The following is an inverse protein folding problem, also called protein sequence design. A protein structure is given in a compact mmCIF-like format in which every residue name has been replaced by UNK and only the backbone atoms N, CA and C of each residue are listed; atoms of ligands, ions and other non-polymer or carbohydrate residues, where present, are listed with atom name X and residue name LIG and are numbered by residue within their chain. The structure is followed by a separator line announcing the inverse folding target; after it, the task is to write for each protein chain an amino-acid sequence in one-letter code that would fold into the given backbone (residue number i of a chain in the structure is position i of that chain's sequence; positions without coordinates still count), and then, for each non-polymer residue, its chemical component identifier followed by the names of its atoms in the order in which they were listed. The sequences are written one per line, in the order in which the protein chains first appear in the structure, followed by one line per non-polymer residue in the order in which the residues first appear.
data_IF_061727532389
#
_entry.id   IF_061727532389
#
_cell.length_a   1.000
_cell.length_b   1.000
_cell.length_c   1.000
_cell.angle_alpha   90.00
_cell.angle_beta   90.00
_cell.angle_gamma   90.00
#
_symmetry.space_group_name_H-M   'P 1'
#
loop_
_entity.id
_entity.type
_entity.pdbx_description
1 polymer ?
#
# COMPACT_ATOMS: atom_id res chain seq x y z
N UNK A 1 -20.63 21.53 -9.56
CA UNK A 1 -20.47 20.50 -9.56
C UNK A 1 -19.45 20.70 -8.02
N UNK A 2 -20.46 19.47 -7.11
CA UNK A 2 -19.69 19.67 -5.87
C UNK A 2 -19.25 19.02 -5.47
N UNK A 3 -17.24 19.08 -5.50
CA UNK A 3 -16.60 17.89 -4.64
C UNK A 3 -17.56 17.58 -3.05
N UNK A 4 -17.88 16.86 -2.79
CA UNK A 4 -18.78 16.32 -1.47
C UNK A 4 -17.68 16.32 -0.52
N UNK A 5 -16.68 17.60 -0.36
CA UNK A 5 -16.17 17.58 1.21
C UNK A 5 -16.62 18.24 2.23
N UNK A 6 -16.73 17.82 2.98
CA UNK A 6 -17.14 18.12 4.83
C UNK A 6 -15.21 18.78 5.35
N UNK A 7 -14.79 18.36 4.61
CA UNK A 7 -13.16 18.43 4.90
C UNK A 7 -12.21 19.18 4.38
N UNK A 8 -11.72 20.61 4.90
CA UNK A 8 -10.54 21.46 3.99
C UNK A 8 -9.48 20.73 4.84
N UNK A 9 -8.48 20.14 3.97
CA UNK A 9 -7.20 19.90 4.60
C UNK A 9 -6.22 21.41 5.05
N UNK A 10 -5.43 21.22 6.20
CA UNK A 10 -4.76 22.11 5.88
C UNK A 10 -3.66 22.18 5.15
N UNK A 11 -3.04 24.11 4.46
CA UNK A 11 -2.27 23.87 2.72
C UNK A 11 -0.99 23.56 3.35
N UNK A 12 -0.61 22.72 4.38
CA UNK A 12 1.08 21.54 4.46
C UNK A 12 0.64 20.92 5.93
N UNK A 13 1.64 20.00 5.42
CA UNK A 13 1.76 19.10 6.47
C UNK A 13 3.21 18.47 6.54
N UNK A 14 3.16 17.47 8.07
CA UNK A 14 4.97 16.74 7.61
C UNK A 14 4.37 15.80 7.20
N UNK A 15 6.16 15.04 6.42
CA UNK A 15 6.56 14.38 5.98
C UNK A 15 7.71 13.80 5.60
N UNK A 16 8.06 12.76 5.17
CA UNK A 16 9.71 12.47 5.18
C UNK A 16 9.87 12.43 3.28
N UNK A 17 10.70 13.38 3.13
CA UNK A 17 11.27 13.39 1.81
C UNK A 17 12.65 12.73 1.45
N UNK A 18 12.47 12.54 0.22
CA UNK A 18 13.89 12.57 -0.11
C UNK A 18 15.01 13.87 -0.27
N UNK A 19 16.10 14.01 0.50
CA UNK A 19 16.82 15.31 0.73
C UNK A 19 17.57 15.67 -0.51
N UNK A 20 18.18 16.67 -0.86
CA UNK A 20 19.21 16.72 -1.53
C UNK A 20 20.78 15.80 -1.32
N UNK A 21 20.73 15.64 -0.09
CA UNK A 21 21.87 14.98 -0.12
C UNK A 21 21.68 13.54 0.02
N UNK A 22 20.82 12.80 -0.60
CA UNK A 22 19.84 11.76 -0.86
C UNK A 22 19.96 10.80 0.38
N UNK A 23 19.49 11.62 1.99
CA UNK A 23 19.18 10.92 3.09
C UNK A 23 17.58 11.59 3.28
N UNK A 24 16.92 10.08 3.63
CA UNK A 24 15.63 10.80 4.29
C UNK A 24 15.62 12.02 5.40
N UNK A 25 14.74 12.68 5.42
CA UNK A 25 14.36 13.60 6.28
C UNK A 25 13.20 14.21 6.54
N UNK A 26 12.82 14.48 7.49
CA UNK A 26 11.66 15.17 7.91
C UNK A 26 11.48 16.87 6.98
N UNK A 27 10.17 16.87 6.42
CA UNK A 27 10.00 18.23 6.79
C UNK A 27 8.74 18.19 6.84
N UNK A 28 8.59 20.00 7.59
CA UNK A 28 6.86 20.10 7.81
C UNK A 28 6.16 21.17 6.86
N UNK A 29 6.76 21.32 6.03
CA UNK A 29 5.64 22.77 5.25
C UNK A 29 5.68 21.62 3.67
N UNK A 30 5.40 20.84 3.89
CA UNK A 30 5.30 19.74 2.19
C UNK A 30 3.68 20.36 2.34
N UNK A 31 3.45 20.71 0.39
CA UNK A 31 1.51 20.88 0.72
C UNK A 31 0.93 19.36 0.59
N UNK A 32 -0.37 19.98 0.98
CA UNK A 32 -1.10 18.56 1.25
C UNK A 32 -1.92 18.49 -0.27
N UNK A 33 -1.54 16.92 -0.68
CA UNK A 33 -2.09 16.71 -1.88
C UNK A 33 -3.57 17.18 -2.21
N UNK A 34 -3.72 17.76 -3.32
CA UNK A 34 -5.29 17.89 -3.85
C UNK A 34 -5.68 16.58 -4.73
N UNK A 35 -7.02 15.96 -4.70
CA UNK A 35 -7.64 15.02 -5.61
C UNK A 35 -7.00 15.74 -7.18
N UNK A 36 -6.40 15.01 -7.92
CA UNK A 36 -6.38 15.81 -9.47
C UNK A 36 -6.87 14.97 -10.38
N UNK A 37 -7.85 14.27 -9.89
CA UNK A 37 -8.10 13.05 -10.75
C UNK A 37 -9.75 12.62 -10.30
N UNK A 38 -10.58 12.05 -11.13
CA UNK A 38 -12.14 12.05 -10.64
C UNK A 38 -12.51 10.51 -9.84
N UNK A 39 -11.26 10.12 -10.13
CA UNK A 39 -11.09 8.25 -9.36
C UNK A 39 -9.88 8.12 -8.39
N UNK A 40 -9.78 9.21 -8.01
CA UNK A 40 -8.47 9.80 -6.87
C UNK A 40 -9.81 9.55 -5.13
N UNK A 41 -8.96 9.37 -4.08
CA UNK A 41 -9.45 9.77 -2.57
C UNK A 41 -8.08 10.10 -2.19
N UNK A 42 -8.20 10.91 -1.25
CA UNK A 42 -7.62 11.43 -0.62
C UNK A 42 -7.39 10.53 1.39
N UNK A 43 -6.78 10.36 1.77
CA UNK A 43 -6.79 10.13 2.97
C UNK A 43 -5.46 10.00 4.04
N UNK A 44 -5.90 10.69 5.30
CA UNK A 44 -5.42 11.21 6.59
C UNK A 44 -4.83 9.69 6.93
N UNK A 45 -3.80 9.95 6.81
CA UNK A 45 -2.86 8.81 7.57
C UNK A 45 -2.82 8.94 9.22
N UNK A 46 -3.01 6.91 9.37
CA UNK A 46 -3.21 7.18 11.27
C UNK A 46 -2.19 6.19 11.47
N UNK A 47 -1.33 5.08 10.24
CA UNK A 47 -0.41 3.83 10.66
C UNK A 47 0.33 3.75 9.54
N UNK A 48 1.43 3.56 9.30
CA UNK A 48 2.45 3.13 7.99
C UNK A 48 3.36 2.10 8.50
N UNK A 49 3.77 1.50 7.60
CA UNK A 49 4.51 0.36 7.53
C UNK A 49 6.33 0.63 6.76
N UNK A 50 6.92 -0.08 7.76
CA UNK A 50 8.32 0.16 6.78
C UNK A 50 8.45 -0.95 5.99
N UNK A 51 9.20 -0.79 4.55
CA UNK A 51 9.69 -1.79 3.85
C UNK A 51 10.97 -1.58 3.76
N UNK A 52 11.54 -2.64 3.44
CA UNK A 52 12.78 -2.55 2.83
C UNK A 52 13.24 -1.97 1.31
N UNK A 53 12.01 -1.53 1.05
CA UNK A 53 12.03 -0.56 -0.72
C UNK A 53 12.57 1.09 0.35
N UNK A 54 11.55 1.25 1.07
CA UNK A 54 11.70 2.82 1.34
C UNK A 54 13.34 3.05 2.02
N UNK A 55 14.28 2.50 2.33
CA UNK A 55 15.23 2.91 2.49
C UNK A 55 16.01 2.38 1.06
N UNK A 56 15.98 1.82 0.61
CA UNK A 56 16.91 1.07 -0.94
C UNK A 56 16.55 1.98 -2.13
N UNK A 57 15.38 2.42 -2.16
CA UNK A 57 15.39 2.65 -3.31
C UNK A 57 15.35 5.03 -3.57
N UNK A 58 15.41 5.45 -2.35
CA UNK A 58 16.30 6.41 -2.76
C UNK A 58 17.77 6.84 -3.10
N UNK A 59 18.31 5.87 -2.62
CA UNK A 59 19.71 5.32 -3.17
C UNK A 59 20.00 4.82 -4.34
N UNK A 60 18.95 3.82 -5.38
CA UNK A 60 19.30 3.38 -6.32
C UNK A 60 18.24 4.26 -7.60
N UNK A 61 17.52 4.85 -6.75
CA UNK A 61 16.38 5.43 -7.79
C UNK A 61 16.25 6.85 -7.22
N UNK A 62 17.40 7.66 -7.37
CA UNK A 62 17.31 8.85 -6.26
C UNK A 62 16.57 10.29 -7.38
N UNK A 63 15.57 10.61 -5.67
CA UNK A 63 14.05 11.51 -6.71
C UNK A 63 13.89 12.48 -5.00
N UNK A 64 15.18 13.61 -5.18
CA UNK A 64 15.29 14.83 -4.19
C UNK A 64 13.84 15.35 -4.52
N UNK A 65 12.79 15.88 -3.02
CA UNK A 65 11.95 16.69 -2.54
C UNK A 65 10.86 15.25 -2.86
N UNK A 66 11.26 14.27 -3.62
CA UNK A 66 9.63 13.37 -2.95
C UNK A 66 9.82 12.14 -1.80
N UNK A 67 7.91 12.44 -1.22
CA UNK A 67 7.53 11.92 -0.23
C UNK A 67 8.48 10.38 -0.40
N UNK A 68 8.51 9.65 0.46
CA UNK A 68 8.83 8.05 0.75
C UNK A 68 7.43 7.98 1.22
N UNK A 69 7.89 6.24 1.37
CA UNK A 69 7.46 5.09 2.15
C UNK A 69 6.04 4.23 1.43
N UNK A 70 5.67 3.28 1.35
CA UNK A 70 5.09 2.34 0.58
C UNK A 70 3.90 2.14 1.36
N UNK A 71 3.66 1.64 2.44
CA UNK A 71 2.09 0.94 2.69
C UNK A 71 2.31 2.70 4.11
N UNK A 72 0.32 2.48 3.70
CA UNK A 72 -0.42 3.36 5.18
C UNK A 72 -1.68 2.58 5.45
N UNK A 73 -1.91 3.12 6.69
CA UNK A 73 -3.61 2.90 6.83
C UNK A 73 -4.46 3.92 7.15
N UNK A 74 -5.61 4.22 7.24
CA UNK A 74 -5.97 5.64 7.42
C UNK A 74 -7.36 5.53 7.06
N UNK A 75 -7.96 7.32 7.06
CA UNK A 75 -9.37 7.60 7.14
C UNK A 75 -9.63 8.46 5.76
N UNK A 76 -10.45 7.66 4.81
CA UNK A 76 -10.83 8.39 3.63
C UNK A 76 -11.48 9.97 4.05
N UNK A 77 -10.40 11.06 3.55
CA UNK A 77 -11.19 12.19 3.70
C UNK A 77 -11.47 13.26 2.71
N UNK A 78 -11.31 12.65 1.88
CA UNK A 78 -11.86 13.25 0.18
C UNK A 78 -12.37 12.30 -1.04
N UNK A 79 -13.26 12.58 -1.78
CA UNK A 79 -13.15 11.55 -2.82
C UNK A 79 -13.54 11.73 -3.93
N UNK A 80 -13.15 11.82 -4.94
CA UNK A 80 -13.06 12.21 -6.79
C UNK A 80 -14.32 12.04 -6.97
N UNK A 81 -14.98 12.66 -8.28
CA UNK A 81 -16.07 12.49 -8.36
C UNK A 81 -17.16 11.40 -9.28
N UNK A 82 -15.88 10.41 -9.46
CA UNK A 82 -16.00 8.92 -10.42
C UNK A 82 -16.25 8.11 -9.47
N UNK A 83 -15.61 8.25 -7.73
CA UNK A 83 -15.57 7.52 -6.56
C UNK A 83 -16.75 6.80 -6.61
N UNK A 84 -17.34 5.58 -6.45
CA UNK A 84 -18.89 5.30 -5.49
C UNK A 84 -18.55 4.26 -5.21
N UNK A 85 -17.01 3.35 -4.20
CA UNK A 85 -17.22 2.43 -3.79
C UNK A 85 -16.83 2.93 -2.20
N UNK A 86 -16.00 3.73 -2.16
CA UNK A 86 -15.61 4.75 -0.87
C UNK A 86 -16.38 6.24 -0.82
N UNK A 87 -16.68 6.44 0.88
CA UNK A 87 -16.84 7.75 1.09
C UNK A 87 -15.79 8.49 2.36
N UNK A 88 -16.49 9.06 2.60
CA UNK A 88 -15.25 10.15 3.65
C UNK A 88 -15.59 9.40 4.96
N UNK A 89 -14.65 9.37 5.81
CA UNK A 89 -15.03 8.29 6.85
C UNK A 89 -14.21 6.94 7.05
N UNK A 90 -14.46 6.27 5.52
CA UNK A 90 -14.21 5.09 5.55
C UNK A 90 -12.04 4.75 5.89
N UNK A 91 -12.33 3.64 6.76
CA UNK A 91 -10.94 3.08 6.89
C UNK A 91 -10.76 2.19 6.21
N UNK A 92 -9.62 2.57 5.95
CA UNK A 92 -8.39 2.12 4.56
C UNK A 92 -7.51 1.70 4.67
N UNK A 93 -6.58 0.56 3.93
CA UNK A 93 -5.05 0.35 3.85
C UNK A 93 -4.72 0.04 2.46
N UNK A 94 -3.69 0.64 2.30
CA UNK A 94 -3.26 0.15 0.88
C UNK A 94 -1.88 0.75 1.14
N UNK A 95 -0.67 0.63 -0.67
CA UNK A 95 0.12 0.97 -0.79
C UNK A 95 0.52 1.86 -1.81
N UNK A 96 1.41 2.77 -2.07
CA UNK A 96 1.60 3.54 -2.84
C UNK A 96 3.09 3.70 -3.18
N UNK A 97 3.48 4.10 -4.66
CA UNK A 97 4.55 4.55 -4.87
C UNK A 97 5.72 5.63 -3.89
N UNK A 98 6.28 5.29 -3.32
CA UNK A 98 7.19 6.03 -2.51
C UNK A 98 8.21 6.25 -3.28
N UNK A 99 8.87 7.64 -3.12
CA UNK A 99 10.34 8.46 -3.97
C UNK A 99 10.19 8.92 -5.33
N UNK A 100 8.88 8.54 -5.80
CA UNK A 100 8.46 8.81 -7.21
C UNK A 100 8.81 10.01 -7.78
N UNK A 101 9.66 10.17 -9.26
CA UNK A 101 10.23 10.77 -9.82
C UNK A 101 8.99 11.29 -10.58
N UNK A 102 8.21 10.75 -11.00
CA UNK A 102 7.46 11.43 -11.74
C UNK A 102 5.81 11.95 -10.95
N UNK A 103 6.15 11.69 -9.74
CA UNK A 103 5.16 12.56 -8.26
C UNK A 103 5.63 12.25 -7.66
N UNK A 104 5.66 13.65 -7.09
CA UNK A 104 6.48 13.69 -5.57
C UNK A 104 5.99 13.59 -4.50
N UNK A 105 4.24 13.71 -4.65
CA UNK A 105 3.07 13.40 -3.57
C UNK A 105 2.95 12.14 -3.71
N UNK A 106 3.11 11.08 -3.61
CA UNK A 106 2.43 9.54 -3.86
C UNK A 106 3.26 8.69 -2.83
N UNK A 107 4.12 9.11 -1.95
CA UNK A 107 4.45 7.97 -1.00
C UNK A 107 3.35 8.27 0.18
N UNK A 108 4.00 6.86 1.11
CA UNK A 108 3.30 6.51 2.13
C UNK A 108 3.36 7.76 3.44
N UNK A 109 4.51 8.04 3.85
CA UNK A 109 5.14 8.79 4.83
C UNK A 109 4.81 10.45 4.89
N UNK A 110 3.53 10.73 4.70
CA UNK A 110 3.00 12.15 4.88
C UNK A 110 1.51 11.82 5.11
N UNK A 111 1.14 12.90 6.01
CA UNK A 111 -0.16 13.30 6.95
C UNK A 111 -1.10 12.39 5.98
N UNK A 112 -1.12 12.81 4.67
CA UNK A 112 -2.22 12.79 3.82
C UNK A 112 -1.60 12.56 2.85
N UNK A 113 -2.49 10.88 2.09
CA UNK A 113 -1.75 10.24 1.43
C UNK A 113 -3.00 10.28 0.02
N UNK A 114 -2.51 10.74 -1.11
CA UNK A 114 -2.94 10.46 -2.35
C UNK A 114 -3.11 9.22 -3.14
N UNK A 115 -3.90 8.48 -3.70
CA UNK A 115 -4.02 6.95 -4.25
C UNK A 115 -5.40 7.03 -5.30
N UNK A 116 -5.26 5.86 -6.09
CA UNK A 116 -6.60 6.03 -6.82
C UNK A 116 -7.59 4.70 -5.92
N UNK A 117 -8.73 5.20 -6.41
CA UNK A 117 -9.90 4.25 -5.01
C UNK A 117 -9.71 2.43 -5.31
N UNK A 118 -8.99 2.03 -6.68
CA UNK A 118 -8.59 0.80 -6.67
C UNK A 118 -7.18 0.22 -6.28
N UNK A 119 -6.80 1.14 -5.46
CA UNK A 119 -5.37 0.70 -5.04
C UNK A 119 -5.55 0.81 -3.47
N UNK A 120 -6.73 0.80 -2.74
CA UNK A 120 -7.12 0.64 -1.43
C UNK A 120 -7.92 -0.54 -1.02
N UNK A 121 -7.89 -1.23 0.23
CA UNK A 121 -9.03 -2.14 0.65
C UNK A 121 -9.58 -1.58 2.04
N UNK A 122 -10.62 -1.91 2.01
CA UNK A 122 -11.58 -1.66 3.36
C UNK A 122 -10.64 -2.18 4.87
N UNK A 123 -10.63 -1.47 5.69
CA UNK A 123 -10.32 -2.39 7.10
C UNK A 123 -11.61 -2.75 7.95
N UNK A 124 -11.31 -3.95 8.25
CA UNK A 124 -12.34 -4.19 8.97
C UNK A 124 -12.64 -3.79 10.38
N UNK A 125 -13.95 -3.57 11.07
CA UNK A 125 -13.97 -3.43 12.28
C UNK A 125 -13.51 -3.63 13.62
N UNK A 126 -12.93 -5.16 13.61
CA UNK A 126 -12.38 -5.42 14.42
C UNK A 126 -10.83 -5.30 13.93
N UNK A 127 -10.35 -4.69 13.38
CA UNK A 127 -8.47 -4.33 12.88
C UNK A 127 -8.33 -2.86 13.40
N UNK A 128 -7.08 -2.97 13.77
CA UNK A 128 -6.43 -1.77 14.07
C UNK A 128 -5.60 -1.05 13.05
N UNK A 129 -5.39 0.15 12.75
CA UNK A 129 -4.82 0.97 11.88
C UNK A 129 -3.48 -0.28 11.21
N UNK A 130 -2.97 0.19 12.59
CA UNK A 130 -1.23 -0.84 12.59
C UNK A 130 -1.33 -2.15 12.00
N UNK A 131 -2.47 -2.94 12.83
CA UNK A 131 -2.24 -4.04 12.15
C UNK A 131 -2.36 -4.01 10.17
N UNK A 132 -3.28 -3.43 9.89
CA UNK A 132 -3.91 -3.07 8.36
C UNK A 132 -2.57 -2.61 8.01
N UNK A 133 -2.05 -1.33 8.69
CA UNK A 133 -0.90 -0.83 7.67
C UNK A 133 0.57 -1.91 7.76
N UNK A 134 0.63 -3.20 9.03
CA UNK A 134 1.64 -4.03 8.48
C UNK A 134 1.16 -5.32 8.04
N UNK A 135 -0.04 -5.27 7.71
CA UNK A 135 -0.38 -6.25 6.90
C UNK A 135 0.43 -6.16 5.62
N UNK A 136 0.03 -4.54 5.17
CA UNK A 136 0.69 -3.62 3.82
C UNK A 136 -0.16 -4.09 2.41
N UNK A 137 -0.14 -3.01 2.05
CA UNK A 137 -0.85 -3.26 0.13
C UNK A 137 0.76 -3.95 -0.08
N UNK A 138 1.14 -3.37 -0.05
CA UNK A 138 2.82 -4.14 -0.96
C UNK A 138 3.06 -5.45 -1.03
N UNK A 139 2.72 -5.56 0.17
CA UNK A 139 2.90 -7.41 0.43
C UNK A 139 1.43 -8.33 -0.45
N UNK A 140 0.29 -7.97 -0.12
CA UNK A 140 -0.66 -7.92 -1.13
C UNK A 140 0.03 -7.67 -2.69
N UNK A 141 0.05 -6.84 -3.05
CA UNK A 141 0.14 -6.60 -4.42
C UNK A 141 1.81 -7.62 -4.84
N UNK A 142 2.30 -7.45 -4.22
CA UNK A 142 3.27 -8.49 -4.28
C UNK A 142 2.75 -9.83 -4.64
N UNK A 143 2.38 -10.42 -3.53
CA UNK A 143 1.65 -11.41 -3.71
C UNK A 143 0.75 -11.91 -4.83
N UNK A 144 0.04 -11.18 -5.35
CA UNK A 144 -1.06 -11.09 -6.53
C UNK A 144 0.13 -11.38 -7.91
N UNK A 145 1.31 -10.24 -7.75
CA UNK A 145 1.99 -10.59 -8.87
C UNK A 145 2.52 -11.81 -9.20
N UNK A 146 3.42 -12.59 -8.21
CA UNK A 146 3.78 -13.64 -8.11
C UNK A 146 2.92 -14.56 -8.26
N UNK A 147 1.62 -14.89 -7.81
CA UNK A 147 0.60 -16.00 -7.72
C UNK A 147 0.53 -15.71 -9.43
N UNK A 148 -0.21 -14.76 -10.02
CA UNK A 148 -1.07 -14.72 -11.03
C UNK A 148 0.06 -14.37 -12.13
N UNK A 149 0.77 -13.53 -12.14
CA UNK A 149 1.89 -13.14 -13.39
C UNK A 149 2.91 -14.52 -13.36
N UNK A 150 3.92 -14.51 -12.07
CA UNK A 150 5.09 -15.67 -12.79
C UNK A 150 4.60 -17.03 -12.70
N UNK A 151 3.92 -17.39 -11.22
CA UNK A 151 3.30 -18.41 -11.24
C UNK A 151 2.31 -18.89 -12.78
N UNK A 152 1.72 -18.08 -13.10
CA UNK A 152 0.52 -17.93 -14.24
C UNK A 152 -0.62 -18.90 -13.53
N UNK A 153 -0.41 -19.06 -12.22
CA UNK A 153 -1.78 -19.69 -11.13
C UNK A 153 -2.87 -18.67 -10.99
N UNK A 154 -4.75 -19.23 -11.60
CA UNK A 154 -5.58 -18.40 -11.70
C UNK A 154 -6.08 -18.72 -10.22
N UNK A 155 -7.42 -17.52 -9.85
CA UNK A 155 -7.76 -17.45 -8.44
C UNK A 155 -8.69 -18.75 -8.93
N UNK A 156 -8.87 -20.16 -7.80
CA UNK A 156 -9.68 -21.07 -8.07
C UNK A 156 -11.09 -20.65 -7.23
N UNK A 157 -12.34 -20.44 -7.22
CA UNK A 157 -13.21 -20.53 -6.58
C UNK A 157 -12.72 -20.71 -4.96
N UNK A 158 -12.89 -20.01 -4.01
CA UNK A 158 -13.23 -20.40 -2.58
C UNK A 158 -13.72 -21.66 -2.30
N UNK A 159 -12.77 -22.38 -1.55
CA UNK A 159 -12.84 -23.83 -1.36
C UNK A 159 -12.87 -24.55 -2.23
N UNK A 160 -12.73 -24.69 -3.07
CA UNK A 160 -12.43 -25.89 -4.76
C UNK A 160 -10.85 -25.67 -4.87
N UNK A 161 -9.94 -26.92 -4.50
CA UNK A 161 -8.94 -26.72 -4.65
C UNK A 161 -8.62 -27.65 -5.80
N UNK A 162 -7.03 -27.66 -6.79
CA UNK A 162 -6.72 -27.92 -8.04
C UNK A 162 -7.00 -29.55 -7.38
N UNK A 163 -7.47 -30.62 -8.48
CA UNK A 163 -7.65 -31.84 -8.47
C UNK A 163 -6.12 -32.73 -8.43
N UNK A 164 -5.01 -31.95 -8.69
CA UNK A 164 -3.98 -32.48 -8.60
C UNK A 164 -3.25 -31.26 -7.63
N UNK A 165 -2.94 -31.25 -6.34
CA UNK A 165 -2.13 -30.08 -5.84
C UNK A 165 -0.35 -29.89 -6.05
N UNK A 166 -0.22 -28.74 -7.01
CA UNK A 166 1.15 -28.92 -6.94
C UNK A 166 1.55 -28.12 -5.49
N UNK A 167 3.11 -28.67 -5.59
CA UNK A 167 4.00 -28.19 -4.12
C UNK A 167 4.48 -26.73 -4.53
N UNK A 168 4.24 -25.98 -3.91
CA UNK A 168 5.15 -24.31 -4.21
C UNK A 168 6.91 -24.08 -3.02
N UNK A 169 7.82 -24.41 -3.43
CA UNK A 169 8.40 -23.26 -2.27
C UNK A 169 8.76 -21.70 -2.53
N UNK A 170 8.27 -21.62 -1.09
CA UNK A 170 8.90 -19.82 -0.56
C UNK A 170 9.77 -20.34 -0.34
N UNK A 171 10.99 -19.72 -0.92
CA UNK A 171 12.02 -19.17 -0.41
C UNK A 171 12.05 -17.84 0.64
N UNK A 172 12.31 -17.77 1.51
CA UNK A 172 12.37 -16.26 2.40
C UNK A 172 11.00 -16.91 3.04
N UNK A 173 10.34 -17.53 3.81
CA UNK A 173 8.87 -18.02 4.09
C UNK A 173 8.55 -16.60 5.20
N UNK A 174 9.77 -16.72 6.22
CA UNK A 174 9.32 -16.03 7.41
C UNK A 174 9.20 -14.51 7.20
N UNK A 175 9.64 -13.95 6.01
CA UNK A 175 9.47 -12.95 5.27
C UNK A 175 7.82 -11.87 5.50
N UNK A 176 7.57 -10.57 5.22
CA UNK A 176 6.11 -9.84 5.09
C UNK A 176 5.66 -10.84 4.04
N UNK A 177 6.31 -11.01 2.96
CA UNK A 177 5.77 -11.35 1.73
C UNK A 177 5.80 -12.60 1.51
N UNK A 178 6.75 -13.78 2.13
CA UNK A 178 6.85 -14.81 1.97
C UNK A 178 5.76 -15.43 2.66
N UNK A 179 5.70 -14.74 3.84
CA UNK A 179 4.02 -15.54 5.27
C UNK A 179 2.72 -14.85 4.34
N UNK A 180 2.66 -13.87 3.83
CA UNK A 180 1.41 -13.53 3.07
C UNK A 180 1.13 -14.37 1.55
N UNK A 181 2.41 -14.70 0.93
CA UNK A 181 2.24 -15.44 -0.35
C UNK A 181 1.98 -17.19 -0.08
N UNK A 182 2.35 -17.43 1.52
CA UNK A 182 1.83 -18.76 1.74
C UNK A 182 0.52 -18.66 2.22
N UNK A 183 -0.26 -17.45 2.74
CA UNK A 183 -1.38 -17.91 3.08
C UNK A 183 -2.25 -17.73 1.67
N UNK A 184 -2.22 -16.59 1.05
CA UNK A 184 -2.71 -16.67 -0.30
C UNK A 184 -2.61 -18.35 -1.45
N UNK A 185 -1.29 -18.70 -1.29
CA UNK A 185 -1.51 -20.17 -1.97
C UNK A 185 -2.27 -21.36 -1.11
N UNK A 186 -2.12 -20.73 0.29
CA UNK A 186 -3.41 -22.31 1.12
C UNK A 186 -4.73 -21.93 1.03
N UNK A 187 -5.25 -20.45 0.76
CA UNK A 187 -6.43 -20.11 0.38
C UNK A 187 -6.97 -20.36 -1.56
N UNK A 188 -5.80 -20.64 -2.00
CA UNK A 188 -5.77 -21.25 -3.40
C UNK A 188 -5.49 -22.87 -3.41
N UNK A 189 -5.25 -23.44 -2.08
CA UNK A 189 -5.19 -24.85 -2.00
C UNK A 189 -3.90 -25.58 -3.18
N UNK A 190 -2.71 -24.71 -2.90
CA UNK A 190 -1.78 -25.87 -2.91
C UNK A 190 -1.20 -26.42 -1.53
N UNK A 191 -0.30 -27.38 -1.74
CA UNK A 191 0.11 -28.32 -0.93
C UNK A 191 1.84 -27.21 -0.40
N UNK A 192 2.34 -26.50 0.70
CA UNK A 192 3.08 -25.86 1.08
C UNK A 192 4.24 -26.85 1.47
N UNK A 193 5.59 -26.55 0.43
CA UNK A 193 6.87 -26.51 1.72
C UNK A 193 7.41 -25.72 1.92
N UNK A 194 7.38 -25.32 3.41
CA UNK A 194 8.39 -24.00 3.36
C UNK A 194 9.48 -24.34 4.33
N UNK A 195 10.59 -23.55 4.29
CA UNK A 195 11.88 -23.53 4.73
C UNK A 195 12.18 -22.50 5.45
N UNK A 196 12.15 -22.32 6.66
CA UNK A 196 12.28 -21.42 7.53
C UNK A 196 13.83 -21.30 7.78
N UNK A 197 14.85 -20.15 7.61
CA UNK A 197 16.23 -19.85 8.65
C UNK A 197 16.36 -18.96 9.42
N UNK A 198 16.65 -18.93 10.47
CA UNK A 198 16.56 -18.58 11.25
C UNK A 198 17.72 -17.35 11.31
#
# INVERSE_FOLDING_TARGET
MAVHTQFTPPPTQTAIITQPDLQLGIAKDVPVPRITADNMILIRTRSVALNPSDFKMYAAFPSPGAVDGTDFAGDVVAVGTAVTQWKVGDRVFGAVQGGNPSNHQSGAFQEYVPTFELEVVRIPDSMSYETAASIGGACITTAAVVIYGSLGLRPLPFNKGPEDPATVLVYGGSTASGAMIIQLLKLYVFVLSHVAFS
#
